data_IF_781051081836
#
_entry.id   IF_781051081836
#
_cell.length_a   1.000
_cell.length_b   1.000
_cell.length_c   1.000
_cell.angle_alpha   90.00
_cell.angle_beta   90.00
_cell.angle_gamma   90.00
#
_symmetry.space_group_name_H-M   'P 1'
#
loop_
_entity.id
_entity.type
_entity.pdbx_description
1 polymer ?
#
# COMPACT_ATOMS: atom_id res chain seq x y z
N UNK A 1 8.70 14.88 2.62
CA UNK A 1 7.33 13.49 2.54
C UNK A 1 7.32 12.97 0.84
N UNK A 2 7.27 11.58 0.92
CA UNK A 2 7.30 11.27 -0.49
C UNK A 2 5.92 10.34 -0.65
N UNK A 3 5.31 10.51 -1.45
CA UNK A 3 3.96 9.38 -1.48
C UNK A 3 4.39 8.89 -2.57
N UNK A 4 4.10 7.36 -1.94
CA UNK A 4 3.72 6.13 -2.76
C UNK A 4 2.38 5.87 -3.34
N UNK A 5 2.17 5.74 -4.47
CA UNK A 5 0.66 5.02 -5.58
C UNK A 5 1.60 3.61 -5.83
N UNK A 6 0.36 3.35 -6.23
CA UNK A 6 0.29 2.05 -7.23
C UNK A 6 -0.83 1.18 -7.22
N UNK A 7 -1.25 0.44 -8.49
CA UNK A 7 -2.06 -0.34 -8.44
C UNK A 7 -1.63 -1.82 -8.16
N UNK A 8 -2.52 -2.92 -7.31
CA UNK A 8 -2.26 -4.28 -7.04
C UNK A 8 -3.25 -5.26 -7.28
N UNK A 9 -3.22 -6.04 -7.73
CA UNK A 9 -4.49 -6.78 -8.11
C UNK A 9 -5.10 -7.76 -7.29
N UNK A 10 -5.99 -7.82 -6.46
CA UNK A 10 -6.18 -8.64 -5.38
C UNK A 10 -6.13 -9.98 -6.06
N UNK A 11 -5.44 -11.07 -4.91
CA UNK A 11 -4.93 -12.08 -4.96
C UNK A 11 -6.15 -13.14 -4.56
N UNK A 12 -7.58 -13.02 -3.92
CA UNK A 12 -8.46 -13.13 -3.74
C UNK A 12 -9.93 -13.22 -4.69
N UNK A 13 -9.56 -12.14 -5.35
CA UNK A 13 -11.06 -11.92 -6.00
C UNK A 13 -10.76 -10.92 -7.45
N UNK A 14 -9.42 -11.18 -7.76
CA UNK A 14 -9.22 -10.47 -8.45
C UNK A 14 -9.24 -9.17 -9.48
N UNK A 15 -9.33 -8.23 -8.45
CA UNK A 15 -10.17 -6.57 -8.42
C UNK A 15 -8.82 -6.03 -8.48
N UNK A 16 -8.30 -5.16 -9.65
CA UNK A 16 -7.56 -3.76 -9.13
C UNK A 16 -7.93 -3.07 -8.28
N UNK A 17 -6.75 -3.43 -6.62
CA UNK A 17 -6.67 -2.17 -6.03
C UNK A 17 -5.68 -1.11 -6.44
N UNK A 18 -6.49 -0.09 -6.21
CA UNK A 18 -5.55 1.04 -6.09
C UNK A 18 -4.95 1.30 -4.69
N UNK A 19 -4.16 1.91 -4.83
CA UNK A 19 -3.54 2.16 -3.26
C UNK A 19 -2.21 3.24 -3.31
N UNK A 20 -2.48 3.96 -1.84
CA UNK A 20 -1.41 4.73 -1.66
C UNK A 20 -0.58 5.21 -0.33
N UNK A 21 0.67 5.18 -0.32
CA UNK A 21 0.79 5.20 1.16
C UNK A 21 2.18 6.80 0.99
N UNK A 22 2.46 7.02 2.57
CA UNK A 22 3.03 8.28 2.27
C UNK A 22 4.63 7.52 2.98
N UNK A 23 5.90 8.72 3.06
CA UNK A 23 7.12 7.88 3.26
C UNK A 23 7.95 8.88 3.74
N UNK A 24 7.96 9.03 4.95
CA UNK A 24 8.63 10.23 5.72
C UNK A 24 10.12 10.24 5.96
N UNK A 25 11.27 10.78 5.11
CA UNK A 25 12.38 10.44 5.49
C UNK A 25 13.05 9.09 5.50
N UNK A 26 12.64 8.52 4.80
CA UNK A 26 12.91 7.29 4.15
C UNK A 26 12.38 5.83 5.33
N UNK A 27 11.23 6.47 6.09
CA UNK A 27 10.55 5.72 6.84
C UNK A 27 9.09 5.77 6.22
N UNK A 28 8.32 4.28 6.48
CA UNK A 28 7.09 4.91 6.49
C UNK A 28 6.18 5.49 7.50
N UNK A 29 5.59 6.25 6.81
CA UNK A 29 4.54 7.83 7.46
C UNK A 29 3.51 6.18 7.96
N UNK A 30 3.01 5.72 9.10
CA UNK A 30 1.86 5.44 9.93
C UNK A 30 0.64 5.93 9.54
N UNK A 31 0.44 6.99 8.36
CA UNK A 31 -0.75 7.63 8.39
C UNK A 31 -1.04 7.33 7.25
N UNK A 32 -2.70 7.15 7.55
CA UNK A 32 -3.42 6.27 6.81
C UNK A 32 -4.18 7.27 6.19
N UNK A 33 -4.20 7.37 5.35
CA UNK A 33 -5.26 8.31 4.66
C UNK A 33 -5.89 8.27 3.17
N UNK A 34 -7.30 7.50 3.69
CA UNK A 34 -7.90 7.33 2.59
C UNK A 34 -8.56 8.24 1.59
N UNK A 35 -8.73 8.78 0.38
CA UNK A 35 -8.99 9.30 -0.34
C UNK A 35 -10.50 8.76 -1.89
N UNK A 36 -11.56 8.69 -1.31
CA UNK A 36 -12.17 7.71 -2.79
C UNK A 36 -11.71 6.38 -2.53
N UNK A 37 -11.78 6.04 -4.02
CA UNK A 37 -11.52 4.75 -4.73
C UNK A 37 -9.95 4.14 -4.23
N UNK A 38 -9.79 5.00 -3.87
CA UNK A 38 -8.08 4.09 -3.42
C UNK A 38 -8.12 4.13 -1.69
N UNK A 39 -7.46 2.79 -1.55
CA UNK A 39 -7.81 2.03 -0.28
C UNK A 39 -5.73 2.73 0.29
N UNK A 40 -5.87 2.95 1.59
CA UNK A 40 -4.80 2.97 2.20
C UNK A 40 -3.84 1.36 2.93
N UNK A 41 -2.44 2.05 2.14
CA UNK A 41 -1.67 0.76 2.13
C UNK A 41 -1.16 0.66 3.62
N UNK A 42 -0.96 0.07 4.60
CA UNK A 42 0.30 0.26 5.95
C UNK A 42 1.71 -0.22 5.12
N UNK A 43 2.55 0.63 5.17
CA UNK A 43 3.84 0.24 4.86
C UNK A 43 5.19 -0.27 5.60
N UNK A 44 5.54 -0.68 5.74
CA UNK A 44 7.22 -1.21 6.60
C UNK A 44 8.03 -1.34 6.09
N UNK A 45 9.22 -0.81 6.41
CA UNK A 45 10.95 -0.69 5.64
C UNK A 45 11.41 -2.27 6.25
N UNK A 46 11.48 -2.83 4.47
CA UNK A 46 11.98 -4.12 4.53
C UNK A 46 13.51 -4.28 4.34
N UNK A 47 13.72 -3.31 3.51
CA UNK A 47 15.41 -3.03 3.76
C UNK A 47 16.14 -1.77 2.41
N UNK A 48 17.33 -1.86 2.28
CA UNK A 48 17.13 -0.12 1.26
C UNK A 48 16.70 -0.37 -0.13
N UNK A 49 15.95 0.86 0.03
CA UNK A 49 14.93 1.46 -0.66
C UNK A 49 13.39 -0.20 -0.91
N UNK A 50 13.33 -0.80 -0.20
CA UNK A 50 12.36 -1.81 -0.17
C UNK A 50 11.30 -1.53 1.08
N UNK A 51 10.20 -1.72 0.55
CA UNK A 51 8.57 -1.52 1.40
C UNK A 51 7.44 -2.49 1.13
N UNK A 52 7.43 -3.03 2.00
CA UNK A 52 6.47 -4.09 2.24
C UNK A 52 4.60 -3.38 2.78
N UNK A 53 3.95 -3.50 1.68
CA UNK A 53 2.95 -3.11 1.65
C UNK A 53 1.64 -3.64 1.94
N UNK A 54 1.03 -3.50 2.88
CA UNK A 54 -0.28 -4.55 3.25
C UNK A 54 -2.07 -3.35 3.00
N UNK A 55 -2.29 -3.83 2.38
CA UNK A 55 -3.79 -3.47 1.61
C UNK A 55 -4.69 -4.15 1.91
N UNK A 56 -5.81 -3.84 2.29
CA UNK A 56 -7.12 -4.22 2.48
C UNK A 56 -8.09 -4.08 1.03
N UNK A 57 -8.88 -5.14 0.14
CA UNK A 57 -9.13 -5.23 -0.51
C UNK A 57 -10.55 -4.29 -0.28
N UNK A 58 -11.33 -3.72 -1.07
CA UNK A 58 -12.41 -2.87 -0.45
C UNK A 58 -13.63 -3.67 -0.91
N UNK A 59 -13.68 -4.56 -1.65
CA UNK A 59 -14.62 -5.85 -2.55
C UNK A 59 -14.56 -6.77 -0.98
N UNK A 60 -13.83 -7.73 -1.41
CA UNK A 60 -13.84 -9.04 -0.81
C UNK A 60 -12.58 -8.93 1.02
N UNK A 61 -12.57 -7.87 1.39
CA UNK A 61 -12.11 -7.56 2.15
C UNK A 61 -10.79 -8.12 2.77
N UNK A 62 -9.96 -8.78 1.98
CA UNK A 62 -8.76 -9.80 1.64
C UNK A 62 -8.16 -8.91 1.72
N UNK A 63 -6.56 -9.16 2.79
CA UNK A 63 -5.43 -8.14 3.12
C UNK A 63 -4.71 -8.61 2.17
N UNK A 64 -3.81 -8.08 1.36
CA UNK A 64 -3.21 -7.92 0.12
C UNK A 64 -1.57 -7.91 0.55
N UNK A 65 -0.64 -8.78 0.72
CA UNK A 65 1.04 -7.78 1.45
C UNK A 65 1.40 -8.49 0.27
N UNK A 66 2.34 -7.54 -0.33
CA UNK A 66 3.58 -7.52 -1.45
C UNK A 66 4.62 -6.45 -1.23
N UNK A 67 5.62 -6.45 -1.76
CA UNK A 67 7.01 -5.55 -1.68
C UNK A 67 7.15 -4.70 -3.08
N UNK A 68 7.16 -3.59 -2.80
CA UNK A 68 7.60 -3.14 -3.83
C UNK A 68 9.23 -2.28 -3.82
N UNK A 69 9.72 -1.99 -4.43
CA UNK A 69 11.11 -0.74 -4.51
C UNK A 69 11.12 0.20 -4.66
N UNK A 70 11.12 1.54 -4.05
CA UNK A 70 10.68 2.92 -4.11
C UNK A 70 12.12 3.75 -4.39
#
# INVERSE_FOLDING_TARGET
>A
MKEISGTHKCYKCGKNIRWKSEVFHGNPSGIIRSFGSEVSAECTFVGKNKVELRVRCNECYNYNKFIVEI
#
